data_IF_085740603356
#
_entry.id   IF_085740603356
#
_cell.length_a   1.000
_cell.length_b   1.000
_cell.length_c   1.000
_cell.angle_alpha   90.00
_cell.angle_beta   90.00
_cell.angle_gamma   90.00
#
_symmetry.space_group_name_H-M   'P 1'
#
loop_
_entity.id
_entity.type
_entity.pdbx_description
1 polymer ?
#
# COMPACT_ATOMS: atom_id res chain seq x y z
N UNK A 1 -6.74 -17.57 -3.63
CA UNK A 1 -7.29 -16.52 -4.82
C UNK A 1 -6.95 -15.86 -5.82
N UNK A 2 -6.94 -15.64 -7.02
CA UNK A 2 -6.04 -14.96 -7.44
C UNK A 2 -6.98 -14.01 -7.99
N UNK A 3 -7.42 -13.03 -7.37
CA UNK A 3 -7.75 -11.60 -7.32
C UNK A 3 -8.07 -11.02 -8.76
N UNK A 4 -6.69 -11.33 -9.14
CA UNK A 4 -6.79 -10.70 -10.63
C UNK A 4 -7.52 -11.13 -11.48
N UNK A 5 -8.14 -12.82 -11.19
CA UNK A 5 -9.03 -13.70 -12.13
C UNK A 5 -10.26 -13.11 -11.38
N UNK A 6 -10.25 -13.05 -10.28
CA UNK A 6 -11.64 -12.44 -9.65
C UNK A 6 -12.43 -10.79 -10.33
N UNK A 7 -10.97 -9.96 -10.30
CA UNK A 7 -11.65 -8.71 -10.99
C UNK A 7 -11.57 -8.59 -12.24
N UNK A 8 -11.17 -9.54 -13.38
CA UNK A 8 -11.35 -9.49 -14.77
C UNK A 8 -12.50 -10.07 -14.81
N UNK A 9 -12.67 -11.57 -13.99
CA UNK A 9 -14.28 -11.62 -14.44
C UNK A 9 -15.48 -11.34 -14.16
N UNK A 10 -15.14 -10.46 -12.98
CA UNK A 10 -16.15 -9.23 -12.61
C UNK A 10 -16.52 -8.57 -14.24
N UNK A 11 -15.57 -8.26 -14.50
CA UNK A 11 -15.64 -7.65 -15.96
C UNK A 11 -16.10 -8.11 -17.12
N UNK A 12 -16.29 -10.09 -17.03
CA UNK A 12 -16.78 -10.27 -18.00
C UNK A 12 -15.42 -11.01 -19.34
N UNK A 13 -13.98 -10.97 -18.45
CA UNK A 13 -12.55 -11.00 -18.76
C UNK A 13 -12.15 -12.13 -17.96
N UNK A 14 -11.53 -13.42 -18.63
CA UNK A 14 -10.36 -13.96 -18.37
C UNK A 14 -8.93 -13.97 -18.88
N UNK A 15 -8.21 -13.45 -17.57
CA UNK A 15 -6.67 -13.64 -18.33
C UNK A 15 -6.25 -14.64 -18.82
N UNK A 16 -5.63 -14.46 -19.80
CA UNK A 16 -5.23 -15.99 -20.81
C UNK A 16 -3.85 -16.86 -19.87
N UNK A 17 -3.06 -15.81 -19.23
CA UNK A 17 -1.97 -16.29 -18.70
C UNK A 17 -1.62 -17.39 -17.30
N UNK A 18 -0.97 -17.85 -17.19
CA UNK A 18 -0.78 -18.46 -15.41
C UNK A 18 0.18 -17.18 -14.78
N UNK A 19 0.17 -15.99 -14.43
CA UNK A 19 0.69 -15.40 -14.34
C UNK A 19 0.24 -13.84 -14.12
N UNK A 20 -0.14 -13.26 -13.31
CA UNK A 20 -0.76 -11.64 -13.24
C UNK A 20 0.47 -11.13 -14.12
N UNK A 21 0.03 -9.78 -14.93
CA UNK A 21 0.55 -9.10 -15.65
C UNK A 21 1.40 -8.52 -15.23
N UNK A 22 2.85 -7.80 -15.65
CA UNK A 22 3.48 -6.67 -14.80
C UNK A 22 3.38 -5.44 -15.90
N UNK A 23 3.26 -5.38 -16.75
CA UNK A 23 2.84 -4.09 -17.40
C UNK A 23 1.28 -4.33 -18.40
N UNK A 24 1.00 -2.97 -18.67
CA UNK A 24 -0.37 -2.57 -19.89
C UNK A 24 0.40 -3.03 -21.42
N UNK A 25 1.60 -3.37 -21.66
CA UNK A 25 1.94 -3.75 -23.06
C UNK A 25 1.93 -5.06 -22.56
N UNK A 26 1.77 -6.02 -21.84
CA UNK A 26 1.41 -7.47 -21.60
C UNK A 26 -0.01 -7.68 -21.38
N UNK A 27 -0.61 -6.38 -21.08
CA UNK A 27 -2.49 -6.94 -20.95
C UNK A 27 -2.73 -6.11 -22.26
N UNK A 28 -2.23 -5.30 -22.87
CA UNK A 28 -2.31 -5.09 -24.71
C UNK A 28 -2.38 -6.05 -25.16
N UNK A 29 -1.34 -6.99 -25.59
CA UNK A 29 -0.62 -8.22 -26.23
C UNK A 29 -1.95 -9.41 -25.92
N UNK A 30 -2.45 -9.25 -24.76
CA UNK A 30 -3.86 -10.74 -24.31
C UNK A 30 -5.06 -9.92 -24.70
N UNK A 31 -5.09 -8.96 -24.77
CA UNK A 31 -6.39 -8.56 -25.49
C UNK A 31 -6.37 -6.85 -26.36
N UNK A 32 -5.94 -7.80 -27.75
CA UNK A 32 -5.18 -6.75 -29.16
C UNK A 32 -6.91 -5.98 -29.58
N UNK A 33 -7.95 -6.51 -29.46
CA UNK A 33 -8.88 -5.73 -30.11
C UNK A 33 -9.98 -5.23 -29.11
N UNK A 34 -9.19 -5.07 -27.59
CA UNK A 34 -9.51 -4.27 -26.54
C UNK A 34 -9.28 -2.68 -27.22
N UNK A 35 -10.62 -1.56 -26.94
CA UNK A 35 -10.33 -0.44 -26.83
C UNK A 35 -9.43 0.15 -25.70
N UNK A 36 -8.27 0.88 -26.02
CA UNK A 36 -7.55 1.50 -24.81
C UNK A 36 -8.16 1.77 -23.39
N UNK A 37 -8.72 2.59 -23.68
CA UNK A 37 -9.63 3.42 -22.39
C UNK A 37 -10.40 2.35 -21.88
N UNK A 38 -10.78 1.36 -22.40
CA UNK A 38 -11.68 0.23 -21.90
C UNK A 38 -10.50 -0.91 -20.93
N UNK A 39 -9.30 -0.67 -21.62
CA UNK A 39 -8.25 -1.79 -21.13
C UNK A 39 -7.66 -1.51 -19.86
N UNK A 40 -7.45 0.19 -19.79
CA UNK A 40 -7.14 0.82 -18.61
C UNK A 40 -7.83 1.01 -18.06
N UNK A 41 -9.12 1.21 -17.58
CA UNK A 41 -10.49 0.80 -16.82
C UNK A 41 -10.50 -0.46 -15.83
N UNK A 42 -10.39 -1.38 -17.09
CA UNK A 42 -10.07 -3.10 -16.60
C UNK A 42 -8.59 -3.03 -15.53
N UNK A 43 -7.73 -2.63 -15.87
CA UNK A 43 -6.67 -3.20 -15.28
C UNK A 43 -6.64 -2.00 -13.60
N UNK A 44 -6.91 -1.05 -13.76
CA UNK A 44 -7.59 -0.14 -12.84
C UNK A 44 -8.40 -0.61 -12.13
N UNK A 45 -9.61 -1.30 -12.26
CA UNK A 45 -10.30 -1.77 -11.46
C UNK A 45 -9.92 -3.17 -11.11
N UNK A 46 -8.84 -3.86 -11.84
CA UNK A 46 -8.45 -5.14 -11.09
C UNK A 46 -7.00 -4.79 -10.60
N UNK A 47 -6.39 -3.51 -10.38
CA UNK A 47 -5.72 -2.98 -9.02
C UNK A 47 -6.45 -2.65 -8.02
N UNK A 48 -8.00 -2.68 -8.22
CA UNK A 48 -8.50 -2.43 -7.06
C UNK A 48 -8.73 -0.87 -6.87
N UNK A 49 -8.76 0.00 -8.34
CA UNK A 49 -9.38 1.13 -8.18
C UNK A 49 -10.41 1.76 -9.32
N UNK A 50 -11.54 1.10 -9.21
CA UNK A 50 -12.76 1.05 -10.30
C UNK A 50 -12.40 2.52 -11.45
N UNK A 51 -12.52 3.81 -10.21
CA UNK A 51 -12.46 4.80 -10.51
C UNK A 51 -11.52 5.81 -9.82
N UNK A 52 -10.32 5.52 -11.15
CA UNK A 52 -8.84 6.57 -10.39
C UNK A 52 -9.34 7.94 -10.88
N UNK A 53 -8.60 8.91 -9.69
CA UNK A 53 -8.80 10.02 -9.74
C UNK A 53 -10.18 10.66 -9.88
N UNK A 54 -11.36 10.09 -8.77
CA UNK A 54 -12.67 10.19 -8.92
C UNK A 54 -12.65 11.54 -7.51
N UNK A 55 -11.47 11.82 -6.94
CA UNK A 55 -11.78 12.89 -5.47
C UNK A 55 -10.47 13.29 -6.08
N UNK A 56 -11.20 14.93 -6.06
CA UNK A 56 -10.29 16.43 -6.50
C UNK A 56 -9.85 16.81 -5.20
N UNK A 57 -8.41 16.89 -5.21
CA UNK A 57 -7.95 17.41 -3.95
C UNK A 57 -7.56 18.91 -4.53
N UNK A 58 -7.92 19.77 -3.05
CA UNK A 58 -7.79 21.28 -2.98
C UNK A 58 -5.96 21.03 -2.98
N UNK A 59 -5.27 22.07 -3.02
CA UNK A 59 -3.49 22.13 -2.89
C UNK A 59 -3.66 21.97 -1.49
N UNK A 60 -4.01 22.15 -0.12
CA UNK A 60 -3.66 21.29 1.18
C UNK A 60 -4.05 19.63 0.75
N UNK A 61 -5.09 19.69 0.42
CA UNK A 61 -5.41 18.16 0.72
C UNK A 61 -4.40 17.40 -0.14
N UNK A 62 -3.77 18.40 -1.01
CA UNK A 62 -2.77 16.62 -1.78
C UNK A 62 -1.29 17.64 -0.88
N UNK A 63 -1.08 18.54 -0.82
CA UNK A 63 0.21 17.87 0.54
C UNK A 63 0.07 17.17 1.80
N UNK A 64 -1.09 17.19 2.23
CA UNK A 64 -1.31 16.19 3.62
C UNK A 64 -1.09 14.82 2.75
N UNK A 65 -1.01 14.27 1.58
CA UNK A 65 -1.06 12.57 1.12
C UNK A 65 0.62 12.36 1.74
N UNK A 66 1.81 12.72 1.55
CA UNK A 66 2.59 12.99 2.11
C UNK A 66 3.18 12.96 3.57
N UNK A 67 1.96 13.28 4.67
CA UNK A 67 2.09 14.12 5.60
C UNK A 67 1.40 12.86 6.68
N UNK A 68 2.13 12.57 8.06
CA UNK A 68 1.13 11.86 8.97
C UNK A 68 -0.07 12.41 9.01
N UNK A 69 -0.66 11.06 8.91
CA UNK A 69 -2.29 11.75 8.85
C UNK A 69 -3.35 11.13 10.17
N UNK A 70 -2.58 10.27 10.76
CA UNK A 70 -2.55 9.58 11.99
C UNK A 70 -1.76 8.91 12.91
N UNK A 71 -1.95 9.27 14.14
CA UNK A 71 -0.63 8.60 15.10
C UNK A 71 -1.47 7.96 16.12
N UNK A 72 -1.40 6.94 16.80
CA UNK A 72 -1.22 6.29 18.00
C UNK A 72 -0.10 5.96 18.67
N UNK A 73 -0.12 6.29 19.95
CA UNK A 73 1.09 4.93 20.81
C UNK A 73 -0.22 3.77 21.27
N UNK A 74 1.09 2.69 21.37
CA UNK A 74 0.24 1.44 21.56
C UNK A 74 1.48 1.72 22.49
N UNK A 75 1.30 1.28 23.76
CA UNK A 75 2.06 1.11 24.81
C UNK A 75 1.88 -0.20 25.62
N UNK A 76 0.58 -0.62 25.62
CA UNK A 76 0.19 -1.25 26.11
C UNK A 76 -0.68 -2.16 25.72
N UNK A 77 -0.86 -3.54 26.18
CA UNK A 77 -2.38 -4.47 25.85
C UNK A 77 -3.28 -4.23 25.34
N UNK A 78 -4.05 -3.11 26.79
CA UNK A 78 -5.43 -2.25 26.72
C UNK A 78 -5.30 -1.31 25.33
N UNK A 79 -4.18 -0.66 25.46
CA UNK A 79 -4.24 0.44 24.13
C UNK A 79 -3.73 -0.12 22.84
N UNK A 80 -3.69 -1.75 22.82
CA UNK A 80 -3.45 -2.04 21.20
C UNK A 80 -5.03 -3.05 21.33
N UNK A 81 -5.33 -3.32 22.22
CA UNK A 81 -6.88 -3.84 21.72
C UNK A 81 -8.10 -2.68 21.85
N UNK A 82 -8.02 -1.26 22.44
CA UNK A 82 -8.64 -0.19 22.25
C UNK A 82 -8.61 0.52 20.75
N UNK A 83 -7.34 0.24 20.24
CA UNK A 83 -6.80 1.24 19.59
C UNK A 83 -7.44 -0.17 18.08
N UNK A 84 -7.26 -1.11 17.97
CA UNK A 84 -8.36 -2.33 16.72
C UNK A 84 -9.22 -2.62 17.13
N UNK A 85 -9.98 -1.99 18.42
CA UNK A 85 -11.16 -1.83 17.89
C UNK A 85 -12.56 -0.45 17.36
N UNK A 86 -11.31 0.13 17.98
CA UNK A 86 -11.58 1.61 17.40
C UNK A 86 -11.49 1.68 15.77
N UNK A 87 -10.48 1.29 15.27
CA UNK A 87 -10.12 0.81 13.36
C UNK A 87 -10.20 -0.44 13.21
N UNK A 88 -11.69 -0.73 13.73
CA UNK A 88 -11.68 -2.43 13.38
C UNK A 88 -12.25 -2.43 11.76
N UNK A 89 -12.83 -1.48 11.67
CA UNK A 89 -13.47 -1.14 9.90
C UNK A 89 -12.35 -0.70 9.26
N UNK A 90 -11.57 -0.29 9.68
CA UNK A 90 -10.14 0.01 8.51
C UNK A 90 -9.96 -1.00 7.23
N UNK A 91 -10.32 -0.75 6.51
CA UNK A 91 -10.07 -2.09 5.32
C UNK A 91 -8.75 -2.14 4.68
N UNK A 92 -7.77 -1.29 5.20
CA UNK A 92 -6.16 -1.56 4.87
C UNK A 92 -5.50 -2.26 6.42
N UNK A 93 -5.65 -1.54 7.27
CA UNK A 93 -4.99 -1.97 8.46
C UNK A 93 -4.10 -2.97 8.51
N UNK A 94 -5.21 -3.96 8.40
CA UNK A 94 -4.84 -5.42 9.16
C UNK A 94 -3.88 -5.69 7.86
N UNK A 95 -4.07 -5.65 6.52
CA UNK A 95 -3.33 -5.99 5.19
C UNK A 95 -1.39 -5.59 4.75
N UNK A 96 -1.61 -4.25 5.77
CA UNK A 96 -0.55 -3.29 4.95
C UNK A 96 0.43 -3.75 6.65
N UNK A 97 -0.04 -3.94 7.82
CA UNK A 97 0.29 -4.57 8.76
C UNK A 97 1.33 -5.87 8.84
N UNK A 98 0.55 -6.77 8.35
CA UNK A 98 0.79 -8.03 7.92
C UNK A 98 1.46 -8.47 6.64
N UNK A 99 1.24 -7.30 5.96
CA UNK A 99 2.68 -7.52 4.49
C UNK A 99 3.81 -7.55 4.96
N UNK A 100 4.45 -7.11 6.22
CA UNK A 100 5.58 -7.48 6.63
C UNK A 100 6.32 -7.91 8.16
N UNK A 101 4.88 -8.71 8.23
CA UNK A 101 5.00 -9.38 9.15
C UNK A 101 4.97 -11.19 9.29
N UNK A 102 5.60 -11.39 8.30
CA UNK A 102 5.40 -13.18 7.95
C UNK A 102 5.26 -14.14 9.41
N UNK A 103 5.43 -13.81 10.55
CA UNK A 103 5.34 -14.53 11.91
C UNK A 103 3.80 -14.63 12.66
N UNK A 104 2.70 -13.31 11.38
CA UNK A 104 1.52 -13.08 11.88
C UNK A 104 0.29 -13.65 11.06
N UNK A 105 -0.47 -14.57 11.12
CA UNK A 105 -1.44 -15.11 10.86
C UNK A 105 -1.94 -14.42 9.32
N UNK A 106 -2.07 -14.64 8.30
CA UNK A 106 -2.29 -13.71 6.94
C UNK A 106 -3.76 -13.27 7.17
N UNK A 107 -4.74 -14.41 8.03
CA UNK A 107 -5.82 -13.91 8.55
C UNK A 107 -6.15 -13.55 9.62
N UNK A 108 -5.39 -12.39 10.17
CA UNK A 108 -5.50 -11.93 11.27
C UNK A 108 -6.30 -10.48 10.57
N UNK A 109 -7.36 -10.31 11.64
CA UNK A 109 -8.19 -9.52 11.39
C UNK A 109 -7.77 -8.10 11.89
N UNK A 110 -8.37 -6.63 11.55
CA UNK A 110 -8.09 -5.38 11.49
C UNK A 110 -8.32 -5.06 13.67
N UNK A 111 -9.17 -5.59 14.16
CA UNK A 111 -9.43 -5.50 15.39
C UNK A 111 -8.42 -6.66 16.41
N UNK A 112 -7.78 -7.55 15.60
CA UNK A 112 -6.93 -8.60 16.28
C UNK A 112 -5.41 -8.21 15.57
N UNK A 113 -5.36 -7.26 14.97
CA UNK A 113 -3.47 -6.95 13.93
C UNK A 113 -2.86 -6.33 15.16
N UNK A 114 -3.39 -5.38 16.14
CA UNK A 114 -2.39 -4.65 16.91
C UNK A 114 -2.11 -5.42 17.69
N UNK A 115 -2.78 -6.14 18.59
CA UNK A 115 -3.09 -6.92 19.97
C UNK A 115 -1.84 -8.14 19.55
N UNK A 116 -1.89 -8.69 18.19
CA UNK A 116 -0.92 -9.20 17.67
C UNK A 116 0.51 -8.31 17.13
N UNK A 117 0.99 -7.73 17.25
CA UNK A 117 2.14 -7.16 16.74
C UNK A 117 2.69 -7.05 17.85
N UNK A 118 1.64 -6.59 18.97
CA UNK A 118 2.66 -5.80 20.08
C UNK A 118 2.74 -7.54 21.11
N UNK A 119 2.47 -8.48 20.47
CA UNK A 119 2.67 -9.36 21.49
C UNK A 119 4.11 -10.30 20.78
N UNK A 120 4.73 -9.50 19.60
CA UNK A 120 5.64 -10.01 18.97
C UNK A 120 6.80 -9.05 18.84
N UNK A 121 6.50 -7.63 19.07
CA UNK A 121 7.36 -6.22 18.58
C UNK A 121 7.55 -5.76 19.97
N UNK A 122 6.68 -5.27 20.56
CA UNK A 122 6.43 -4.54 22.09
C UNK A 122 6.07 -3.43 21.73
N UNK A 123 6.05 -2.38 22.39
CA UNK A 123 5.80 -0.61 22.28
C UNK A 123 5.95 -0.46 21.23
N UNK A 124 5.16 0.26 20.71
CA UNK A 124 5.29 1.42 19.36
C UNK A 124 4.26 2.10 19.11
N UNK A 125 4.87 2.94 17.98
CA UNK A 125 3.66 4.00 17.15
C UNK A 125 2.95 3.27 15.88
N UNK A 126 1.50 3.52 15.90
CA UNK A 126 0.79 3.21 14.99
C UNK A 126 0.89 4.48 14.12
N UNK A 127 1.00 4.64 12.91
CA UNK A 127 0.62 5.61 12.19
C UNK A 127 -0.18 5.37 10.57
N UNK A 128 -1.13 6.20 9.70
CA UNK A 128 -1.54 6.57 8.84
C UNK A 128 0.02 7.38 8.27
N UNK A 129 0.61 7.04 7.43
CA UNK A 129 1.44 8.12 6.40
C UNK A 129 0.56 8.51 5.18
N UNK A 130 0.10 9.50 4.95
CA UNK A 130 -1.23 9.96 4.20
C UNK A 130 -1.90 9.53 3.85
N UNK A 131 -3.86 10.24 3.62
CA UNK A 131 -4.91 10.18 3.87
C UNK A 131 -5.52 8.81 2.67
N UNK A 132 -4.56 8.24 1.68
CA UNK A 132 -4.66 7.09 1.18
C UNK A 132 -3.17 6.27 1.12
N UNK A 133 -2.50 6.47 2.07
CA UNK A 133 -1.17 6.04 1.88
C UNK A 133 -1.40 4.49 2.91
N UNK A 134 -0.50 3.97 3.59
CA UNK A 134 0.52 2.98 4.21
C UNK A 134 -0.64 3.15 5.65
N UNK A 135 -0.64 2.24 6.41
CA UNK A 135 -0.98 1.98 7.73
C UNK A 135 0.89 1.32 8.43
N UNK A 136 1.29 2.22 9.00
CA UNK A 136 2.84 1.25 9.53
C UNK A 136 2.60 1.12 11.14
N UNK A 137 3.67 0.24 11.56
CA UNK A 137 3.78 0.33 12.74
C UNK A 137 5.26 0.48 13.44
N UNK A 138 5.75 1.41 13.83
CA UNK A 138 6.65 2.13 14.21
C UNK A 138 7.35 1.73 15.74
N UNK A 139 8.79 1.35 16.30
CA UNK A 139 9.01 1.28 17.00
C UNK A 139 9.58 2.31 17.81
N UNK A 140 10.04 3.63 17.05
CA UNK A 140 10.39 4.60 17.73
C UNK A 140 9.99 5.94 16.73
N UNK A 141 10.18 7.01 16.96
CA UNK A 141 10.15 8.28 16.04
C UNK A 141 10.86 8.10 15.15
N UNK A 142 12.19 7.91 14.97
CA UNK A 142 13.22 7.70 14.26
C UNK A 142 12.64 6.98 12.77
N UNK A 143 12.24 5.53 13.95
CA UNK A 143 11.68 4.50 12.28
C UNK A 143 10.80 5.15 11.77
N UNK A 144 9.99 6.05 12.65
CA UNK A 144 8.25 6.22 11.73
C UNK A 144 9.08 7.62 10.91
N UNK A 145 9.98 8.58 11.08
CA UNK A 145 10.21 9.59 10.19
C UNK A 145 11.05 8.70 8.81
N UNK A 146 11.70 7.79 8.89
CA UNK A 146 12.36 7.35 8.00
C UNK A 146 11.37 6.61 6.82
N UNK A 147 10.17 6.01 7.44
CA UNK A 147 9.30 5.15 6.53
C UNK A 147 8.46 6.28 6.36
N UNK A 148 7.85 7.39 6.59
CA UNK A 148 7.43 9.13 6.24
C UNK A 148 8.54 9.67 5.22
N UNK A 149 9.28 9.56 5.39
CA UNK A 149 10.27 10.39 4.50
C UNK A 149 9.85 9.34 2.72
N UNK A 150 10.30 8.39 3.01
CA UNK A 150 10.25 6.86 2.13
C UNK A 150 8.71 7.32 1.18
N UNK A 151 7.63 7.26 2.37
CA UNK A 151 6.20 7.07 1.35
C UNK A 151 6.14 8.92 0.84
N UNK A 152 6.94 10.21 1.46
CA UNK A 152 7.13 11.20 0.66
C UNK A 152 7.64 11.47 -0.80
N UNK A 153 8.55 10.59 -1.12
CA UNK A 153 9.41 10.16 -2.20
C UNK A 153 8.76 9.70 -3.61
N UNK A 154 7.84 8.58 -2.41
CA UNK A 154 7.03 7.94 -3.27
C UNK A 154 6.03 8.80 -4.23
N UNK A 155 5.20 9.69 -3.07
CA UNK A 155 3.85 10.24 -3.81
C UNK A 155 4.52 11.29 -4.43
N UNK A 156 5.62 12.06 -4.09
CA UNK A 156 6.24 13.12 -4.57
C UNK A 156 6.38 12.71 -6.00
N UNK A 157 7.67 11.53 -6.31
CA UNK A 157 7.96 10.75 -7.67
C UNK A 157 6.46 10.36 -8.43
N UNK A 158 5.54 9.84 -7.63
CA UNK A 158 3.98 9.43 -8.64
C UNK A 158 3.77 10.32 -9.00
N UNK A 159 3.47 11.78 -8.22
CA UNK A 159 2.73 12.64 -8.53
C UNK A 159 3.06 13.57 -9.63
N UNK A 160 4.43 13.67 -10.67
CA UNK A 160 5.30 13.65 -11.53
C UNK A 160 4.94 13.04 -12.72
N UNK A 161 4.78 11.47 -12.37
CA UNK A 161 4.47 10.62 -13.28
C UNK A 161 3.34 10.51 -14.44
N UNK A 162 3.17 10.03 -15.59
CA UNK A 162 2.15 10.02 -16.53
C UNK A 162 1.54 8.71 -15.93
N UNK A 163 0.51 8.34 -16.26
CA UNK A 163 -1.10 7.10 -16.12
C UNK A 163 -0.30 6.00 -16.24
N UNK A 164 0.66 5.94 -17.35
CA UNK A 164 0.61 4.61 -17.56
C UNK A 164 2.00 3.89 -17.32
N UNK A 165 3.08 5.31 -16.23
CA UNK A 165 4.25 4.67 -15.70
C UNK A 165 3.80 3.95 -14.57
N UNK A 166 2.49 4.78 -13.76
CA UNK A 166 1.28 4.59 -12.16
C UNK A 166 1.46 3.13 -12.72
N UNK A 167 0.39 2.93 -13.92
CA UNK A 167 0.06 1.81 -13.95
C UNK A 167 0.76 0.67 -13.44
N UNK A 168 2.00 0.65 -15.47
CA UNK A 168 2.94 -0.30 -15.00
C UNK A 168 3.66 -0.78 -13.56
N UNK A 169 4.14 0.53 -12.96
CA UNK A 169 4.64 0.17 -11.85
C UNK A 169 3.59 -0.41 -10.34
N UNK A 170 2.45 -0.19 -10.73
CA UNK A 170 1.37 -0.53 -9.75
C UNK A 170 1.20 -2.28 -10.10
N UNK A 171 1.14 -2.36 -11.57
CA UNK A 171 1.05 -3.85 -11.93
C UNK A 171 2.56 -4.62 -11.47
N UNK A 172 3.73 -4.45 -11.94
CA UNK A 172 4.56 -4.62 -11.91
C UNK A 172 5.11 -4.85 -9.77
N UNK A 173 4.12 -4.52 -8.91
CA UNK A 173 3.94 -4.17 -7.11
C UNK A 173 3.34 -5.35 -6.57
N UNK A 174 4.86 -6.89 -7.00
CA UNK A 174 3.90 -7.70 -6.53
C UNK A 174 3.58 -8.00 -4.80
N UNK A 175 4.02 -7.30 -3.99
CA UNK A 175 3.79 -7.33 -2.70
C UNK A 175 2.91 -7.25 -1.92
N UNK A 176 1.85 -6.09 -2.35
CA UNK A 176 0.77 -5.78 -1.77
C UNK A 176 0.05 -5.56 -2.34
N UNK A 177 -1.54 -6.19 -2.62
CA UNK A 177 -2.71 -5.79 -3.19
C UNK A 177 -3.55 -5.28 -1.85
N UNK A 178 -4.50 -3.41 -2.60
CA UNK A 178 -3.81 -2.93 -3.83
C UNK A 178 -2.57 -2.05 -4.14
N UNK A 179 -1.54 -2.29 -4.47
CA UNK A 179 0.00 -1.64 -4.68
C UNK A 179 -0.58 0.06 -3.89
N UNK A 180 0.46 0.62 -3.48
CA UNK A 180 0.31 2.13 -2.64
C UNK A 180 0.51 2.90 -4.09
N UNK A 181 0.67 2.38 -4.90
CA UNK A 181 0.64 3.76 -6.09
C UNK A 181 -0.83 3.30 -6.73
N UNK A 182 -1.73 2.21 -6.55
CA UNK A 182 -3.06 2.15 -7.11
C UNK A 182 -4.31 3.03 -5.95
N UNK A 183 -3.35 2.81 -4.85
CA UNK A 183 -4.23 3.97 -3.74
C UNK A 183 -3.94 5.21 -4.32
N UNK A 184 -2.87 5.91 -4.26
CA UNK A 184 -3.18 7.17 -4.69
C UNK A 184 -3.71 7.69 -5.53
N UNK A 185 -4.17 7.11 -6.44
CA UNK A 185 -4.96 6.96 -7.81
C UNK A 185 -6.55 6.96 -7.58
N UNK A 186 -7.26 7.00 -5.86
CA UNK A 186 -8.05 7.65 -6.21
C UNK A 186 -8.54 9.22 -5.93
N UNK A 187 -7.08 9.50 -5.74
CA UNK A 187 -7.42 11.38 -6.29
C UNK A 187 -6.68 11.43 -7.64
N UNK A 188 -6.63 13.10 -7.63
CA UNK A 188 -6.32 13.57 -8.89
C UNK A 188 -4.67 14.06 -8.20
N UNK A 189 -4.17 13.57 -7.80
CA UNK A 189 -2.60 13.86 -7.24
C UNK A 189 -1.77 14.44 -8.15
N UNK A 190 -2.15 13.55 -9.42
CA UNK A 190 -0.69 13.98 -10.34
C UNK A 190 -0.69 15.29 -10.93
N UNK A 191 0.38 15.99 -11.20
CA UNK A 191 0.60 16.92 -12.09
C UNK A 191 1.85 16.68 -13.37
N UNK A 192 1.86 15.56 -14.06
CA UNK A 192 2.77 15.46 -14.64
C UNK A 192 3.95 16.13 -15.86
N UNK A 193 4.94 16.23 -15.25
CA UNK A 193 6.21 16.90 -15.80
C UNK A 193 7.03 15.81 -16.69
N UNK A 194 6.95 17.06 -18.20
CA UNK A 194 8.24 16.46 -18.78
C UNK A 194 9.79 16.04 -18.34
N UNK A 195 10.07 14.99 -18.41
CA UNK A 195 11.08 14.37 -17.24
C UNK A 195 11.13 13.03 -17.80
N UNK A 196 12.35 12.39 -17.51
CA UNK A 196 12.66 10.97 -17.49
C UNK A 196 11.57 10.22 -16.03
N UNK A 197 10.42 9.41 -16.46
CA UNK A 197 9.99 8.63 -15.79
C UNK A 197 10.61 8.25 -14.50
N UNK A 198 9.96 8.56 -13.39
CA UNK A 198 10.54 7.70 -11.91
C UNK A 198 10.51 6.16 -12.28
N UNK A 199 11.78 6.08 -11.59
CA UNK A 199 11.49 4.48 -10.92
C UNK A 199 10.74 4.13 -9.43
N UNK A 200 9.44 3.56 -9.94
CA UNK A 200 8.18 4.00 -8.97
C UNK A 200 8.12 2.95 -8.04
N UNK A 201 8.44 2.03 -8.98
CA UNK A 201 8.39 0.16 -8.25
C UNK A 201 9.63 0.68 -7.54
N UNK A 202 10.91 1.01 -7.91
CA UNK A 202 12.16 0.69 -6.72
C UNK A 202 11.47 2.01 -5.68
N UNK A 203 10.57 2.72 -5.38
CA UNK A 203 10.35 3.56 -4.47
C UNK A 203 9.63 2.65 -3.74
N UNK A 204 8.34 2.57 -4.14
CA UNK A 204 7.57 1.57 -3.45
C UNK A 204 8.25 0.27 -2.79
N UNK A 205 8.99 -0.40 -3.74
CA UNK A 205 9.86 -1.55 -3.03
C UNK A 205 10.37 -1.24 -1.61
N UNK A 206 11.43 -0.11 -1.86
CA UNK A 206 12.75 0.40 -0.65
C UNK A 206 11.15 0.97 0.47
N UNK A 207 10.43 1.05 0.40
CA UNK A 207 9.31 1.32 1.41
C UNK A 207 8.94 0.38 1.66
N UNK A 208 8.46 -0.52 1.49
CA UNK A 208 8.10 -2.22 2.09
C UNK A 208 9.39 -3.04 3.09
N UNK A 209 10.20 -2.77 1.93
CA UNK A 209 11.44 -3.14 2.85
C UNK A 209 12.39 -2.62 3.72
N UNK A 210 12.22 -0.95 4.10
CA UNK A 210 12.70 -0.69 5.20
C UNK A 210 11.25 -1.01 6.38
N UNK A 211 10.00 -1.02 5.48
CA UNK A 211 9.08 -1.35 6.99
C UNK A 211 8.67 -2.65 7.28
N UNK A 212 9.64 -3.46 6.77
CA UNK A 212 10.08 -5.62 6.79
C UNK A 212 10.99 -4.93 7.66
N UNK A 213 12.47 -4.74 7.65
CA UNK A 213 13.72 -4.33 8.02
C UNK A 213 13.41 -4.09 9.64
N UNK A 214 12.31 -2.97 9.79
CA UNK A 214 11.85 -2.24 11.08
C UNK A 214 11.20 -3.34 12.24
N UNK A 215 10.22 -3.99 11.21
CA UNK A 215 9.55 -5.34 11.91
C UNK A 215 10.16 -6.16 12.42
N UNK A 216 10.96 -6.99 11.37
CA UNK A 216 11.55 -7.83 11.69
C UNK A 216 12.63 -7.39 13.12
N UNK A 217 13.59 -6.66 12.59
CA UNK A 217 14.10 -6.23 13.82
C UNK A 217 13.73 -5.86 15.56
N UNK A 218 12.24 -5.02 15.21
CA UNK A 218 11.52 -5.13 16.76
C UNK A 218 11.25 -6.96 16.98
N UNK A 219 10.72 -7.10 16.37
CA UNK A 219 10.64 -9.01 16.62
C UNK A 219 11.64 -9.46 17.18
N UNK A 220 12.84 -9.82 16.85
CA UNK A 220 14.21 -10.49 17.07
C UNK A 220 14.70 -9.98 18.63
N UNK A 221 14.50 -7.91 18.40
CA UNK A 221 14.79 -7.95 19.89
C UNK A 221 14.05 -8.39 21.19
N UNK A 222 12.44 -8.06 20.91
CA UNK A 222 11.36 -8.78 21.53
C UNK A 222 11.91 -10.24 21.93
N UNK A 223 12.11 -11.00 21.58
CA UNK A 223 12.04 -12.54 21.38
C UNK A 223 13.33 -12.63 22.19
N UNK A 224 14.64 -12.24 21.71
CA UNK A 224 15.97 -12.02 22.85
C UNK A 224 15.27 -11.70 23.96
N UNK A 225 14.78 -10.63 24.74
CA UNK A 225 14.30 -10.36 25.69
C UNK A 225 13.47 -11.50 26.61
N UNK A 226 12.56 -11.94 25.76
CA UNK A 226 12.18 -12.94 26.32
C UNK A 226 12.54 -14.25 26.72
N UNK A 227 13.90 -14.49 26.15
CA UNK A 227 14.89 -15.83 26.40
C UNK A 227 15.66 -15.78 27.81
#
# INVERSE_FOLDING_TARGET
MDRWADALARMGMNWPGPTPPRSLAEVRAAFPDMQDADLRRAVWTALGQPRPRSLKLSPQARARLSHLTELRDVFSPADAARVGAELAGEGRLAADLLAVRPWLPSGTSAREVLPAVLRGEWSGLLALLGEHGPWVYAATVADLQALARLNGELVTAASHAEEETVLDAALASGRTFPALLARLEVTDYRRPTPGPAPDLVAWEAAFWQEAERQARTAHERWQARRR
#
